data_IF_428972937388
#
_entry.id   IF_428972937388
#
_cell.length_a   1.000
_cell.length_b   1.000
_cell.length_c   1.000
_cell.angle_alpha   90.00
_cell.angle_beta   90.00
_cell.angle_gamma   90.00
#
_symmetry.space_group_name_H-M   'P 1'
#
loop_
_entity.id
_entity.type
_entity.pdbx_description
1 polymer ?
#
# COMPACT_ATOMS: atom_id res chain seq x y z
N UNK A 1 -3.12 -23.94 22.12
CA UNK A 1 -2.65 -22.97 22.05
C UNK A 1 -3.16 -22.03 21.08
N UNK A 2 -3.37 -22.16 19.93
CA UNK A 2 -4.40 -21.40 19.44
C UNK A 2 -5.88 -21.36 19.88
N UNK A 3 -6.67 -22.15 20.28
CA UNK A 3 -7.88 -21.82 20.33
C UNK A 3 -7.62 -21.15 21.86
N UNK A 4 -7.00 -20.83 23.28
CA UNK A 4 -6.63 -19.76 24.06
C UNK A 4 -6.59 -18.46 23.46
N UNK A 5 -5.76 -18.47 21.90
CA UNK A 5 -5.11 -17.32 21.35
C UNK A 5 -6.74 -16.46 21.03
N UNK A 6 -7.33 -17.61 20.25
CA UNK A 6 -8.62 -17.14 19.40
C UNK A 6 -10.13 -16.62 20.88
N UNK A 7 -9.74 -17.10 21.90
CA UNK A 7 -10.59 -16.87 23.30
C UNK A 7 -10.13 -15.95 23.99
N UNK A 8 -9.10 -15.41 23.76
CA UNK A 8 -8.30 -14.16 24.43
C UNK A 8 -8.20 -13.15 23.42
N UNK A 9 -8.14 -13.22 22.51
CA UNK A 9 -8.41 -11.63 21.33
C UNK A 9 -10.05 -11.52 21.14
N UNK A 10 -10.49 -12.40 21.21
CA UNK A 10 -12.14 -12.07 21.43
C UNK A 10 -12.97 -11.58 22.37
N UNK A 11 -12.35 -11.92 23.60
CA UNK A 11 -12.77 -10.91 24.70
C UNK A 11 -12.85 -9.58 24.87
N UNK A 12 -13.68 -9.19 24.41
CA UNK A 12 -14.37 -7.46 24.24
C UNK A 12 -14.63 -7.10 25.86
N UNK A 13 -14.85 -7.64 26.95
CA UNK A 13 -15.18 -7.62 27.70
C UNK A 13 -13.78 -6.82 28.89
N UNK A 14 -12.18 -7.61 28.37
CA UNK A 14 -11.61 -7.71 29.20
C UNK A 14 -10.27 -7.42 28.63
N UNK A 15 -9.62 -6.21 28.61
CA UNK A 15 -8.92 -5.37 27.61
C UNK A 15 -7.50 -6.63 27.96
N UNK A 16 -7.60 -7.11 29.14
CA UNK A 16 -5.97 -7.43 29.85
C UNK A 16 -6.21 -8.69 29.02
N UNK A 17 -6.97 -9.43 29.11
CA UNK A 17 -6.99 -11.23 28.56
C UNK A 17 -6.65 -10.67 26.85
N UNK A 18 -7.12 -9.44 26.18
CA UNK A 18 -6.92 -9.33 25.06
C UNK A 18 -5.15 -8.53 24.74
N UNK A 19 -4.53 -7.94 25.72
CA UNK A 19 -3.29 -7.42 25.72
C UNK A 19 -2.78 -8.61 25.80
N UNK A 20 -3.16 -9.61 26.45
CA UNK A 20 -2.29 -10.98 26.62
C UNK A 20 -2.41 -11.71 25.58
N UNK A 21 -3.42 -12.22 24.82
CA UNK A 21 -3.87 -12.50 23.76
C UNK A 21 -2.67 -11.96 22.45
N UNK A 22 -2.95 -10.71 22.60
CA UNK A 22 -1.69 -10.28 21.36
C UNK A 22 -0.24 -10.42 21.95
N UNK A 23 -0.02 -10.35 22.73
CA UNK A 23 1.75 -10.57 23.66
C UNK A 23 1.53 -12.07 22.84
N UNK A 24 0.77 -13.02 22.88
CA UNK A 24 1.12 -14.36 23.09
C UNK A 24 1.30 -14.51 21.07
N UNK A 25 0.37 -13.64 20.55
CA UNK A 25 0.41 -13.71 18.84
C UNK A 25 1.32 -12.78 18.62
N UNK A 26 2.15 -11.99 18.78
CA UNK A 26 3.43 -11.32 18.57
C UNK A 26 4.74 -12.45 18.77
N UNK A 27 4.70 -12.98 20.36
CA UNK A 27 5.60 -13.96 20.26
C UNK A 27 6.04 -15.10 19.57
N UNK A 28 4.95 -15.64 19.19
CA UNK A 28 4.83 -16.75 18.26
C UNK A 28 4.97 -16.84 17.08
N UNK A 29 4.97 -15.05 16.53
CA UNK A 29 5.07 -14.10 15.38
C UNK A 29 6.55 -14.34 15.19
N UNK A 30 7.27 -14.08 16.41
CA UNK A 30 8.64 -14.18 16.16
C UNK A 30 9.33 -15.48 16.22
N UNK A 31 8.56 -16.74 16.88
CA UNK A 31 9.59 -17.67 16.84
C UNK A 31 9.07 -18.39 15.37
N UNK A 32 7.79 -18.29 15.52
CA UNK A 32 7.53 -19.45 14.37
C UNK A 32 7.86 -18.96 13.05
N UNK A 33 8.10 -19.84 11.72
CA UNK A 33 8.38 -19.50 10.70
C UNK A 33 7.66 -20.47 9.42
N UNK A 34 7.35 -20.00 8.24
CA UNK A 34 6.98 -21.03 7.70
C UNK A 34 5.88 -21.82 7.62
N UNK A 35 5.52 -22.92 7.57
CA UNK A 35 4.78 -23.73 7.83
C UNK A 35 3.31 -23.30 8.41
N UNK A 36 3.76 -22.57 9.61
CA UNK A 36 3.07 -22.18 10.53
C UNK A 36 2.28 -21.08 10.38
N UNK A 37 2.33 -20.05 9.29
CA UNK A 37 1.71 -19.03 9.08
C UNK A 37 0.46 -18.80 8.50
N UNK A 38 -0.12 -19.71 8.13
CA UNK A 38 -1.53 -20.06 7.81
C UNK A 38 -2.20 -20.14 8.64
N UNK A 39 -1.69 -20.44 10.24
CA UNK A 39 -2.83 -20.24 11.40
C UNK A 39 -2.34 -19.03 11.90
N UNK A 40 -1.88 -18.02 11.90
CA UNK A 40 -1.50 -16.89 12.45
C UNK A 40 -2.50 -15.85 11.51
N UNK A 41 -1.90 -15.73 9.79
CA UNK A 41 -2.52 -15.20 9.34
C UNK A 41 -3.83 -14.29 9.54
N UNK A 42 -5.59 -15.69 9.46
CA UNK A 42 -6.34 -14.75 10.07
C UNK A 42 -6.68 -14.26 11.07
N UNK A 43 -6.14 -14.47 12.10
CA UNK A 43 -5.61 -13.74 13.08
C UNK A 43 -5.21 -12.45 13.16
N UNK A 44 -4.61 -12.16 12.48
CA UNK A 44 -3.72 -10.65 11.75
C UNK A 44 -4.75 -9.44 12.10
N UNK A 45 -5.84 -10.17 10.96
CA UNK A 45 -6.93 -9.26 10.77
C UNK A 45 -7.36 -8.62 12.46
N UNK A 46 -8.00 -9.53 13.35
CA UNK A 46 -8.69 -9.23 14.77
C UNK A 46 -7.56 -8.65 15.42
N UNK A 47 -6.14 -8.75 15.12
CA UNK A 47 -5.29 -8.16 16.07
C UNK A 47 -5.09 -6.56 15.20
N UNK A 48 -5.30 -6.74 14.12
CA UNK A 48 -5.24 -5.12 13.22
C UNK A 48 -6.87 -4.33 13.33
N UNK A 49 -7.97 -4.84 14.03
CA UNK A 49 -8.95 -3.88 14.34
C UNK A 49 -8.79 -4.37 15.80
N UNK A 50 -7.78 -4.37 16.85
CA UNK A 50 -7.92 -4.02 18.09
C UNK A 50 -6.86 -3.07 18.04
N UNK A 51 -6.09 -2.39 16.99
CA UNK A 51 -5.53 -0.77 17.04
C UNK A 51 -6.83 0.17 17.17
N UNK A 52 -8.07 -0.45 16.70
CA UNK A 52 -8.83 0.86 16.52
C UNK A 52 -9.40 0.71 17.99
N UNK A 53 -9.74 0.31 19.30
CA UNK A 53 -9.77 -0.09 20.19
C UNK A 53 -10.18 1.45 20.65
N UNK A 54 -11.36 1.65 21.59
CA UNK A 54 -11.64 2.82 22.19
C UNK A 54 -10.83 2.87 23.64
N UNK A 55 -11.03 1.75 24.28
CA UNK A 55 -11.10 1.76 26.04
C UNK A 55 -9.56 1.77 26.26
N UNK A 56 -8.60 0.99 25.68
CA UNK A 56 -7.20 0.75 25.69
C UNK A 56 -6.56 1.07 25.14
N UNK A 57 -5.56 2.46 25.75
CA UNK A 57 -4.67 2.91 24.70
C UNK A 57 -3.10 1.93 24.56
N UNK A 58 -3.25 1.17 25.56
CA UNK A 58 -1.96 -0.10 25.78
C UNK A 58 -2.16 -1.29 24.87
N UNK A 59 -3.31 -1.52 24.83
CA UNK A 59 -4.13 -2.70 23.67
C UNK A 59 -3.95 -1.93 22.19
N UNK A 60 -3.91 -1.17 21.81
CA UNK A 60 -3.64 -0.24 20.54
C UNK A 60 -2.64 -0.59 20.30
N UNK A 61 -1.23 -0.05 21.13
CA UNK A 61 0.09 -0.25 20.87
C UNK A 61 0.53 -1.13 20.81
N UNK A 62 0.00 -2.42 22.02
CA UNK A 62 0.45 -3.84 21.82
C UNK A 62 -0.05 -4.33 20.37
N UNK A 63 -1.52 -4.10 19.71
CA UNK A 63 -1.71 -4.71 18.72
C UNK A 63 -1.26 -4.06 17.19
N UNK A 64 -0.66 -2.72 17.34
CA UNK A 64 -0.43 -2.67 16.27
C UNK A 64 1.38 -3.11 16.22
N UNK A 65 1.80 -3.31 17.65
CA UNK A 65 3.15 -4.16 17.47
C UNK A 65 3.15 -5.26 16.92
N UNK A 66 2.47 -6.17 17.31
CA UNK A 66 2.18 -7.19 17.18
C UNK A 66 2.09 -7.70 15.83
N UNK A 67 1.14 -6.92 15.46
CA UNK A 67 0.64 -7.05 13.82
C UNK A 67 1.92 -6.61 12.82
N UNK A 68 2.31 -5.87 13.22
CA UNK A 68 3.53 -5.61 12.64
C UNK A 68 5.03 -6.40 12.31
N UNK A 69 5.09 -6.80 13.61
CA UNK A 69 5.99 -8.16 13.99
C UNK A 69 5.10 -9.23 13.19
N UNK A 70 4.51 -10.01 12.77
CA UNK A 70 3.97 -11.02 12.12
C UNK A 70 4.30 -10.86 10.78
N UNK A 71 3.79 -9.30 10.50
CA UNK A 71 4.08 -8.40 8.74
C UNK A 71 5.74 -9.16 8.23
N UNK A 72 6.78 -8.13 9.57
CA UNK A 72 7.93 -8.20 8.60
C UNK A 72 8.13 -9.78 8.51
N UNK A 73 7.62 -11.00 8.63
CA UNK A 73 8.16 -12.04 8.83
C UNK A 73 7.59 -12.50 7.55
N UNK A 74 6.56 -12.21 6.96
CA UNK A 74 5.86 -12.45 5.50
C UNK A 74 6.88 -12.06 4.38
N UNK A 75 7.04 -13.47 3.54
CA UNK A 75 7.19 -13.52 2.30
C UNK A 75 6.07 -13.45 1.39
N UNK A 76 6.26 -13.37 0.11
CA UNK A 76 5.63 -13.61 -1.82
C UNK A 76 4.46 -14.70 -0.89
N UNK A 77 4.25 -15.80 -0.52
CA UNK A 77 3.38 -16.50 -0.72
C UNK A 77 2.72 -16.13 0.49
N UNK A 78 2.94 -15.98 1.88
CA UNK A 78 2.25 -15.80 2.84
C UNK A 78 1.63 -14.05 2.58
N UNK A 79 2.32 -13.48 2.21
CA UNK A 79 1.51 -11.61 1.91
C UNK A 79 0.14 -12.17 1.04
N UNK A 80 0.59 -12.88 -0.28
CA UNK A 80 -0.52 -13.14 -1.04
C UNK A 80 -1.92 -13.31 -0.81
N UNK A 81 -2.09 -14.19 0.35
CA UNK A 81 -2.95 -14.66 1.40
C UNK A 81 -3.70 -14.20 1.71
N UNK A 82 -2.83 -13.01 2.86
CA UNK A 82 -3.98 -12.23 3.23
C UNK A 82 -3.95 -10.45 2.56
N UNK A 83 -3.25 -10.44 1.35
CA UNK A 83 -3.27 -9.51 0.78
C UNK A 83 -4.79 -8.78 0.41
N UNK A 84 -5.42 -9.56 -0.13
CA UNK A 84 -7.29 -8.81 -0.48
C UNK A 84 -7.55 -9.06 0.58
N UNK A 85 -7.26 -9.70 2.19
CA UNK A 85 -8.71 -8.91 3.42
C UNK A 85 -8.32 -7.77 3.62
N UNK A 86 -6.96 -7.06 3.77
CA UNK A 86 -6.28 -6.41 3.94
C UNK A 86 -6.20 -5.24 3.50
N UNK A 87 -6.35 -5.61 2.21
CA UNK A 87 -6.68 -4.12 1.40
C UNK A 87 -8.46 -3.93 1.18
N UNK A 88 -9.60 -5.00 1.49
CA UNK A 88 -11.00 -4.89 2.17
C UNK A 88 -11.02 -4.12 2.75
N UNK A 89 -10.10 -4.65 4.22
CA UNK A 89 -10.34 -3.70 5.76
C UNK A 89 -9.95 -2.60 5.26
N UNK A 90 -8.35 -1.82 4.70
CA UNK A 90 -8.58 -0.65 4.17
C UNK A 90 -9.95 0.03 3.43
N UNK A 91 -10.94 -0.20 2.68
CA UNK A 91 -11.84 0.04 2.26
C UNK A 91 -12.92 0.18 2.98
N UNK A 92 -13.12 -1.26 3.93
CA UNK A 92 -13.97 -1.19 4.68
C UNK A 92 -14.24 -0.12 6.09
N UNK A 93 -13.41 -0.23 6.87
CA UNK A 93 -12.60 -0.11 7.63
C UNK A 93 -13.41 1.44 8.02
N UNK A 94 -14.06 1.73 9.06
CA UNK A 94 -14.26 3.54 9.47
C UNK A 94 -12.69 3.79 10.77
N UNK A 95 -12.83 2.97 11.13
CA UNK A 95 -11.78 3.61 12.36
C UNK A 95 -10.28 3.66 11.52
N UNK A 96 -9.78 5.15 11.68
CA UNK A 96 -8.77 5.66 11.43
C UNK A 96 -7.37 4.82 11.53
N UNK A 97 -7.18 4.66 12.80
CA UNK A 97 -5.97 4.00 13.83
C UNK A 97 -6.12 2.35 13.15
N UNK A 98 -6.96 1.99 12.40
CA UNK A 98 -6.88 0.48 11.65
C UNK A 98 -6.19 0.55 10.28
N UNK A 99 -7.01 2.21 9.76
CA UNK A 99 -6.45 2.24 8.49
C UNK A 99 -4.83 2.54 8.39
N UNK A 100 -4.44 3.36 9.45
CA UNK A 100 -3.09 3.29 9.41
C UNK A 100 -2.27 2.47 9.62
N UNK A 101 -2.41 1.15 10.30
CA UNK A 101 -1.97 0.08 11.23
C UNK A 101 -2.09 -0.82 9.38
N UNK A 102 -3.07 -1.01 8.92
CA UNK A 102 -3.02 -1.19 7.46
C UNK A 102 -1.69 -0.90 6.48
N UNK A 103 -2.26 0.61 6.27
CA UNK A 103 -1.10 1.09 5.70
C UNK A 103 0.14 0.71 5.55
N UNK A 104 0.53 0.81 7.33
CA UNK A 104 2.08 0.59 7.94
C UNK A 104 2.66 -0.98 7.97
N UNK A 105 1.39 -1.71 7.15
CA UNK A 105 1.66 -3.39 7.11
C UNK A 105 1.94 -3.34 5.81
N UNK A 106 1.43 -2.41 4.81
CA UNK A 106 1.43 -2.88 3.06
C UNK A 106 3.19 -2.03 3.10
N UNK A 107 3.45 -1.57 3.74
CA UNK A 107 4.74 -0.61 4.08
C UNK A 107 5.54 -1.24 3.92
N UNK A 108 5.35 -2.09 5.05
CA UNK A 108 6.03 -3.46 5.10
C UNK A 108 6.44 -4.41 4.23
N UNK A 109 5.52 -4.72 3.69
CA UNK A 109 4.84 -5.86 2.64
C UNK A 109 5.80 -5.33 1.07
N UNK A 110 6.04 -4.08 1.59
CA UNK A 110 7.38 -3.62 -0.43
C UNK A 110 8.15 -3.53 0.18
N UNK A 111 8.87 -4.02 1.60
CA UNK A 111 10.29 -4.70 1.92
C UNK A 111 10.42 -5.83 1.73
N UNK A 112 9.29 -6.48 2.23
CA UNK A 112 9.85 -8.00 2.63
C UNK A 112 9.08 -8.64 1.16
N UNK A 113 8.25 -8.41 0.00
CA UNK A 113 7.73 -9.33 -0.91
C UNK A 113 7.67 -8.00 -1.82
N UNK A 114 8.74 -7.49 -2.89
CA UNK A 114 8.52 -6.59 -3.45
C UNK A 114 8.35 -6.80 -4.87
N UNK A 115 8.45 -8.25 -5.51
CA UNK A 115 7.91 -8.55 -6.67
C UNK A 115 6.11 -8.76 -6.10
N UNK A 116 5.69 -9.48 -5.48
CA UNK A 116 4.32 -9.41 -5.24
C UNK A 116 3.32 -8.00 -5.09
N UNK A 117 4.19 -6.95 -4.47
CA UNK A 117 3.81 -5.67 -4.44
C UNK A 117 4.10 -4.90 -6.07
N UNK A 118 4.87 -4.70 -6.56
CA UNK A 118 4.65 -5.11 -8.25
C UNK A 118 3.81 -5.06 -9.20
N UNK A 119 3.20 -6.78 -8.83
CA UNK A 119 2.37 -7.12 -9.75
C UNK A 119 1.02 -6.52 -9.00
N UNK A 120 0.98 -6.52 -7.82
CA UNK A 120 -0.55 -5.73 -7.57
C UNK A 120 -0.41 -4.34 -7.32
N UNK A 121 0.23 -3.63 -7.83
CA UNK A 121 0.76 -2.29 -7.93
C UNK A 121 -0.84 -1.50 -8.82
N UNK A 122 -1.46 -1.81 -9.70
CA UNK A 122 -2.91 -1.35 -10.22
C UNK A 122 -3.55 -1.71 -9.62
N UNK A 123 -4.02 -2.21 -8.55
CA UNK A 123 -5.02 -1.93 -7.51
C UNK A 123 -4.56 -1.39 -6.19
N UNK A 124 -2.67 -1.47 -6.33
CA UNK A 124 -2.01 -0.28 -4.85
C UNK A 124 -2.59 1.33 -5.29
N UNK A 125 -2.08 1.40 -6.06
CA UNK A 125 -1.67 2.76 -6.81
C UNK A 125 -3.08 3.62 -6.48
N UNK A 126 -4.28 3.45 -6.87
CA UNK A 126 -5.61 4.23 -6.80
C UNK A 126 -5.59 4.17 -5.67
N UNK A 127 -5.75 2.67 -4.32
CA UNK A 127 -6.25 2.64 -3.63
C UNK A 127 -5.24 3.84 -2.01
N UNK A 128 -4.02 3.47 -2.46
CA UNK A 128 -3.27 4.41 -1.52
C UNK A 128 -3.94 5.82 -2.04
N UNK A 129 -3.54 6.35 -3.15
CA UNK A 129 -4.25 7.79 -3.97
C UNK A 129 -5.46 8.16 -3.01
N UNK A 130 -6.91 7.17 -3.00
CA UNK A 130 -7.64 7.54 -2.24
C UNK A 130 -7.46 8.00 -1.01
N UNK A 131 -6.73 7.39 -0.10
CA UNK A 131 -6.31 7.05 1.16
C UNK A 131 -5.59 8.38 1.30
N UNK A 132 -4.54 8.88 0.55
CA UNK A 132 -3.76 10.12 0.80
C UNK A 132 -5.06 11.73 0.68
N UNK A 133 -6.47 11.35 0.65
CA UNK A 133 -7.41 12.18 1.02
C UNK A 133 -7.89 12.27 1.99
N UNK A 134 -7.88 11.36 2.56
CA UNK A 134 -8.66 10.91 3.98
C UNK A 134 -8.50 12.33 4.93
N UNK A 135 -9.69 11.99 5.64
CA UNK A 135 -10.03 13.26 6.52
C UNK A 135 -9.42 13.48 7.80
N UNK A 136 -8.81 12.25 8.22
CA UNK A 136 -7.52 12.32 9.12
C UNK A 136 -5.99 12.30 8.77
N UNK A 137 -5.70 13.56 9.31
CA UNK A 137 -3.91 13.47 8.59
C UNK A 137 -3.02 12.60 9.44
N UNK A 138 -3.46 11.24 10.08
CA UNK A 138 -2.74 10.44 10.35
C UNK A 138 -2.62 9.49 9.22
N UNK A 139 -3.38 9.78 8.26
CA UNK A 139 -4.14 8.25 7.36
C UNK A 139 -3.45 9.32 6.26
N UNK A 140 -3.74 9.99 5.83
CA UNK A 140 -2.94 10.85 4.94
C UNK A 140 -1.39 10.76 4.88
N UNK A 141 -0.92 10.93 6.15
CA UNK A 141 0.71 10.50 6.07
C UNK A 141 1.24 9.26 5.97
N UNK A 142 0.35 8.20 6.75
CA UNK A 142 0.84 6.87 6.62
C UNK A 142 0.20 6.27 4.95
N UNK A 143 -0.51 6.70 4.15
CA UNK A 143 -0.90 6.54 2.93
C UNK A 143 0.54 7.06 1.66
N UNK A 144 0.64 8.04 1.98
CA UNK A 144 2.25 8.50 1.39
C UNK A 144 2.90 8.03 1.72
N UNK A 145 3.14 7.41 2.72
CA UNK A 145 4.34 6.98 3.32
C UNK A 145 4.47 5.44 2.47
N UNK A 146 3.21 4.81 2.88
CA UNK A 146 2.89 3.79 2.00
C UNK A 146 3.30 3.63 0.79
N UNK A 147 2.57 4.56 -0.03
CA UNK A 147 2.99 4.66 -1.38
C UNK A 147 4.71 5.06 -2.19
N UNK A 148 4.87 5.90 -1.35
CA UNK A 148 6.14 6.02 -1.31
C UNK A 148 7.12 4.49 -1.33
N UNK A 149 6.83 4.34 -0.18
CA UNK A 149 7.66 2.54 -0.41
C UNK A 149 7.21 1.31 -1.03
N UNK A 150 5.80 1.58 -1.43
CA UNK A 150 5.22 0.45 -2.69
C UNK A 150 6.12 1.48 -4.22
N UNK A 151 6.41 2.14 -3.93
CA UNK A 151 6.67 2.54 -5.31
C UNK A 151 8.23 2.43 -5.55
N UNK A 152 9.08 2.34 -4.24
CA UNK A 152 10.38 1.71 -4.20
C UNK A 152 10.57 0.62 -5.35
N UNK A 153 9.68 -0.28 -5.37
CA UNK A 153 9.47 -1.72 -6.03
C UNK A 153 9.19 -1.50 -7.03
N UNK A 154 9.52 -0.21 -8.23
CA UNK A 154 9.28 -0.28 -9.70
C UNK A 154 10.58 -0.03 -10.03
N UNK A 155 10.96 -1.40 -11.16
CA UNK A 155 12.45 -1.76 -11.45
C UNK A 155 12.60 -0.45 -12.98
N UNK A 156 11.45 -0.36 -13.01
CA UNK A 156 11.72 0.97 -14.13
C UNK A 156 12.90 2.14 -14.27
N UNK A 157 13.67 2.20 -14.40
CA UNK A 157 14.95 3.12 -14.37
C UNK A 157 14.89 4.77 -14.68
N UNK A 158 13.92 4.75 -15.93
CA UNK A 158 13.25 5.95 -16.85
C UNK A 158 11.77 6.37 -15.63
N UNK A 159 11.46 5.99 -14.81
CA UNK A 159 10.39 6.47 -13.67
C UNK A 159 10.94 6.80 -12.76
N UNK A 160 11.77 5.88 -12.01
CA UNK A 160 12.21 6.13 -10.48
C UNK A 160 12.12 7.66 -10.09
N UNK A 161 12.97 8.06 -11.40
CA UNK A 161 13.42 9.35 -10.51
C UNK A 161 12.04 10.31 -10.30
N UNK A 162 11.03 10.08 -11.42
CA UNK A 162 10.19 10.62 -11.19
C UNK A 162 9.28 10.39 -10.20
N UNK A 163 9.44 9.56 -9.67
CA UNK A 163 8.59 8.62 -8.14
C UNK A 163 8.41 9.92 -7.10
N UNK A 164 9.22 10.42 -6.65
CA UNK A 164 8.64 11.88 -5.64
C UNK A 164 7.64 12.82 -6.09
N UNK A 165 8.41 13.41 -7.44
CA UNK A 165 7.02 14.28 -8.21
C UNK A 165 5.87 14.09 -8.74
N UNK A 166 5.56 12.52 -8.90
CA UNK A 166 4.39 12.23 -9.51
C UNK A 166 3.53 11.35 -8.07
N UNK A 167 4.48 11.22 -7.28
CA UNK A 167 3.15 10.98 -5.57
C UNK A 167 3.48 12.60 -5.03
N UNK A 168 4.12 13.72 -5.50
CA UNK A 168 3.77 14.72 -4.72
C UNK A 168 2.40 15.36 -5.80
N UNK A 169 2.14 15.40 -6.87
CA UNK A 169 1.11 15.94 -7.79
C UNK A 169 -0.41 14.73 -7.89
N UNK A 170 0.12 13.66 -6.90
CA UNK A 170 -1.01 12.71 -6.04
C UNK A 170 -1.79 13.81 -5.51
N UNK A 171 -1.06 14.31 -4.57
CA UNK A 171 -1.71 15.20 -3.50
C UNK A 171 -2.02 16.90 -3.84
N UNK A 172 -0.99 17.17 -4.74
CA UNK A 172 -0.98 18.69 -4.92
C UNK A 172 -0.80 18.82 -6.66
N UNK A 173 -2.48 19.02 -7.09
CA UNK A 173 -3.32 19.63 -8.31
C UNK A 173 -2.38 20.26 -9.22
N UNK A 174 -1.56 21.36 -8.42
CA UNK A 174 -1.22 22.40 -8.90
C UNK A 174 0.42 21.98 -9.60
N UNK A 175 1.24 20.91 -8.92
CA UNK A 175 2.28 20.33 -9.48
C UNK A 175 2.07 19.86 -10.80
N UNK A 176 0.84 19.44 -11.32
CA UNK A 176 0.66 18.34 -12.67
C UNK A 176 1.10 18.59 -13.58
N UNK A 177 1.40 20.18 -13.75
CA UNK A 177 1.81 20.32 -15.18
C UNK A 177 3.35 20.56 -14.99
N UNK A 178 4.23 20.96 -13.93
CA UNK A 178 5.61 20.98 -13.82
C UNK A 178 5.68 19.11 -13.79
N UNK A 179 5.24 18.31 -13.44
CA UNK A 179 5.33 17.04 -13.69
C UNK A 179 5.23 16.39 -14.95
N UNK A 180 4.52 16.92 -15.82
CA UNK A 180 4.42 16.59 -17.02
C UNK A 180 4.92 16.86 -17.96
N UNK A 181 5.82 18.42 -17.33
CA UNK A 181 6.46 19.25 -18.11
C UNK A 181 7.68 18.16 -18.21
N UNK A 182 8.54 17.56 -17.52
CA UNK A 182 9.40 17.30 -16.97
C UNK A 182 9.68 15.87 -17.51
N UNK A 183 8.14 14.75 -17.17
CA UNK A 183 8.51 13.68 -17.54
C UNK A 183 8.20 14.29 -19.16
N UNK A 184 7.61 14.98 -20.07
CA UNK A 184 7.25 15.03 -21.36
C UNK A 184 9.27 15.24 -22.13
N UNK A 185 10.26 15.81 -20.73
CA UNK A 185 11.55 16.03 -21.71
C UNK A 185 12.33 14.79 -21.63
N UNK A 186 11.88 13.89 -20.75
CA UNK A 186 12.94 12.62 -20.49
C UNK A 186 12.43 11.40 -22.26
N UNK A 187 13.58 10.95 -21.94
CA UNK A 187 13.58 9.68 -23.24
C UNK A 187 13.68 8.42 -22.76
N UNK A 188 12.53 7.82 -22.88
CA UNK A 188 12.54 6.46 -22.18
C UNK A 188 13.25 5.51 -23.55
N UNK A 189 13.66 4.53 -22.60
CA UNK A 189 14.52 3.43 -22.95
C UNK A 189 14.56 1.94 -22.30
N UNK A 190 13.70 2.11 -21.33
CA UNK A 190 13.46 0.89 -20.65
C UNK A 190 11.95 0.48 -20.92
N UNK A 191 11.59 -0.71 -21.25
CA UNK A 191 10.05 -1.56 -21.65
C UNK A 191 9.26 -1.02 -20.52
N UNK A 192 7.97 -0.54 -20.94
CA UNK A 192 6.97 -0.07 -19.86
C UNK A 192 6.50 -1.65 -19.59
N UNK A 193 6.11 -1.39 -18.05
CA UNK A 193 5.54 -2.72 -17.34
C UNK A 193 4.33 -1.98 -16.59
N UNK A 194 3.43 -2.95 -16.37
CA UNK A 194 2.23 -2.41 -15.45
C UNK A 194 2.77 -1.66 -14.18
N UNK A 195 3.92 -1.89 -13.39
CA UNK A 195 4.27 -0.90 -12.15
C UNK A 195 4.36 0.56 -12.62
N UNK A 196 4.82 0.67 -13.89
CA UNK A 196 5.30 1.74 -14.39
C UNK A 196 4.51 2.95 -14.75
N UNK A 197 3.30 2.04 -15.74
CA UNK A 197 1.92 2.62 -15.93
C UNK A 197 1.11 3.40 -14.68
N UNK A 198 0.95 2.27 -13.61
CA UNK A 198 -0.47 2.10 -12.20
C UNK A 198 0.35 3.83 -11.40
N UNK A 199 1.67 4.48 -12.12
CA UNK A 199 1.97 5.61 -11.26
C UNK A 199 2.09 6.28 -12.77
N UNK A 200 2.06 6.69 -13.55
CA UNK A 200 2.36 7.53 -14.44
C UNK A 200 0.92 7.64 -15.45
N UNK A 201 -0.16 6.23 -15.32
CA UNK A 201 -1.42 6.88 -16.11
C UNK A 201 -2.32 8.02 -15.23
N UNK A 202 -2.24 7.65 -13.81
CA UNK A 202 -3.35 8.78 -13.38
C UNK A 202 -2.93 10.00 -13.46
N UNK A 203 -1.22 10.29 -13.29
CA UNK A 203 -0.95 11.55 -13.96
C UNK A 203 -1.47 11.87 -15.08
N UNK A 204 -1.52 11.25 -15.99
CA UNK A 204 -1.69 11.76 -17.85
C UNK A 204 -3.42 12.04 -18.02
N UNK A 205 -3.80 11.37 -17.38
CA UNK A 205 -5.46 11.67 -16.79
C UNK A 205 -5.86 12.92 -16.54
N UNK A 206 -5.00 13.10 -15.42
CA UNK A 206 -5.15 14.81 -14.94
C UNK A 206 -4.91 15.67 -15.57
N UNK A 207 -3.74 15.19 -16.23
CA UNK A 207 -3.27 16.45 -17.28
C UNK A 207 -3.71 16.45 -18.70
N UNK A 208 -4.46 15.41 -19.15
CA UNK A 208 -5.62 16.00 -20.34
C UNK A 208 -6.86 16.31 -19.57
N UNK A 209 -6.97 16.18 -18.43
CA UNK A 209 -8.08 17.08 -17.85
C UNK A 209 -7.89 18.60 -17.28
N UNK A 210 -6.55 19.29 -17.99
CA UNK A 210 -6.44 20.27 -17.89
C UNK A 210 -6.76 21.47 -19.00
N UNK A 211 -6.82 22.77 -18.54
CA UNK A 211 -7.44 23.43 -19.52
C UNK A 211 -6.78 24.14 -20.30
N UNK A 212 -5.04 23.52 -20.44
CA UNK A 212 -3.70 24.82 -21.03
C UNK A 212 -3.59 23.29 -22.00
N UNK A 213 -4.12 23.69 -23.39
CA UNK A 213 -3.93 22.55 -24.41
C UNK A 213 -2.23 22.35 -24.12
N UNK A 214 -1.40 23.15 -24.13
CA UNK A 214 0.47 23.05 -24.27
C UNK A 214 0.54 21.47 -23.06
N UNK A 215 -0.44 21.55 -22.44
CA UNK A 215 -0.39 20.49 -21.17
C UNK A 215 -1.03 19.17 -21.83
N UNK A 216 -1.80 19.61 -22.49
CA UNK A 216 -2.22 18.34 -23.13
C UNK A 216 -1.72 17.71 -24.39
N UNK A 217 -1.10 18.67 -24.91
CA UNK A 217 0.25 18.33 -26.31
C UNK A 217 1.30 17.12 -25.54
N UNK A 218 1.64 17.92 -24.48
CA UNK A 218 2.68 17.38 -23.47
C UNK A 218 2.10 15.44 -22.91
N UNK A 219 0.95 15.82 -22.36
CA UNK A 219 0.37 14.20 -21.82
C UNK A 219 0.29 13.01 -23.20
N UNK A 220 0.14 13.75 -24.54
CA UNK A 220 0.27 13.08 -25.87
C UNK A 220 1.03 12.59 -26.15
N UNK A 221 2.44 13.23 -26.19
CA UNK A 221 3.88 13.03 -26.55
C UNK A 221 3.93 11.99 -25.28
N UNK A 222 3.90 12.17 -24.21
CA UNK A 222 4.32 10.92 -23.02
C UNK A 222 3.57 9.47 -23.47
N UNK A 223 2.33 9.90 -23.67
CA UNK A 223 1.59 8.63 -24.08
C UNK A 223 2.01 7.61 -24.94
N UNK A 224 2.63 8.73 -26.40
CA UNK A 224 3.21 7.96 -27.18
C UNK A 224 3.99 7.31 -27.52
N UNK A 225 5.23 8.02 -26.51
CA UNK A 225 6.47 7.34 -26.12
C UNK A 225 6.51 6.02 -25.10
N UNK A 226 5.41 6.03 -24.21
CA UNK A 226 5.19 5.26 -23.15
C UNK A 226 4.49 4.17 -24.12
N UNK A 227 4.26 4.21 -24.89
CA UNK A 227 2.81 3.39 -25.93
C UNK A 227 4.15 2.70 -26.74
N UNK A 228 5.17 3.12 -27.22
CA UNK A 228 6.16 2.33 -28.19
C UNK A 228 6.81 1.00 -27.48
N UNK A 229 6.91 1.51 -26.03
CA UNK A 229 8.09 0.46 -25.28
C UNK A 229 7.23 -0.46 -24.41
N UNK A 230 6.18 -0.63 -24.73
CA UNK A 230 4.62 -1.82 -24.25
C UNK A 230 5.20 -2.63 -25.07
N UNK A 231 6.00 -3.64 -24.71
CA UNK A 231 6.07 -5.24 -25.21
C UNK A 231 4.93 -6.34 -25.01
N UNK A 232 4.06 -6.21 -23.89
CA UNK A 232 3.23 -6.79 -23.83
C UNK A 232 1.61 -6.37 -23.46
N UNK A 233 0.84 -6.69 -24.47
CA UNK A 233 -0.37 -5.84 -24.07
C UNK A 233 -1.28 -6.22 -22.46
N UNK A 234 -1.07 -7.01 -22.36
CA UNK A 234 -1.55 -7.82 -20.87
C UNK A 234 -0.67 -6.49 -19.59
N UNK A 235 0.35 -6.17 -19.66
CA UNK A 235 0.36 -4.54 -18.87
C UNK A 235 -0.18 -3.30 -19.10
N UNK A 236 -0.98 -3.20 -20.41
CA UNK A 236 -1.69 -2.08 -20.40
C UNK A 236 -3.33 -1.84 -20.22
N UNK A 237 -3.82 -3.65 -20.32
CA UNK A 237 -5.11 -4.21 -20.49
C UNK A 237 -6.04 -3.17 -18.98
N UNK A 238 -5.37 -3.17 -17.86
CA UNK A 238 -6.21 -2.72 -16.59
C UNK A 238 -6.04 -1.04 -16.58
N UNK A 239 -5.67 -0.66 -18.20
CA UNK A 239 -6.09 1.00 -18.16
C UNK A 239 -6.54 1.41 -19.05
#
# INVERSE_FOLDING_TARGET
ILKFLDEALGNKSDSVAQEGGVALFAALSKKLRGASFPFLLPRMLIVADLAGDKKSGDLRKAASKGAKALAKQLGDSAVSVIFNDLTGELKETTKWQVKVLCLEIISIFSEGAPGFIQDNMVLLVPLLSELMWDSKKQVKAAATQALTNVCKAIENGDIQPFVPSLISAITNPTEVEECVHDLAATTFVQTVDASALSITVPLLERGFREKKTATKRKCAVITENLAKLVDNPVNVAPF
#
